data_IF_980024177005
#
_entry.id   IF_980024177005
#
_cell.length_a   1.000
_cell.length_b   1.000
_cell.length_c   1.000
_cell.angle_alpha   90.00
_cell.angle_beta   90.00
_cell.angle_gamma   90.00
#
_symmetry.space_group_name_H-M   'P 1'
#
loop_
_entity.id
_entity.type
_entity.pdbx_description
1 polymer ?
#
# COMPACT_ATOMS: atom_id res chain seq x y z
N UNK A 1 1.68 -9.57 23.12
CA UNK A 1 2.45 -10.11 22.15
C UNK A 1 2.55 -11.63 22.00
N UNK A 2 1.89 -11.93 20.36
CA UNK A 2 2.25 -13.56 20.30
C UNK A 2 3.54 -14.10 19.59
N UNK A 3 3.94 -14.91 20.32
CA UNK A 3 5.35 -15.64 19.78
C UNK A 3 4.74 -16.96 19.09
N UNK A 4 4.86 -17.03 17.48
CA UNK A 4 4.97 -18.17 17.37
C UNK A 4 5.95 -18.48 16.43
N UNK A 5 6.15 -20.50 16.52
CA UNK A 5 7.03 -21.09 15.76
C UNK A 5 6.79 -21.43 14.17
N UNK A 6 7.66 -22.29 13.36
CA UNK A 6 7.41 -22.60 12.06
C UNK A 6 8.14 -23.41 11.71
N UNK A 7 7.88 -24.45 11.09
CA UNK A 7 9.29 -25.54 10.88
C UNK A 7 10.26 -24.68 9.45
N UNK A 8 10.87 -24.91 10.11
CA UNK A 8 12.11 -24.41 8.60
C UNK A 8 11.53 -25.22 6.80
N UNK A 9 11.03 -25.03 6.19
CA UNK A 9 10.85 -25.12 4.82
C UNK A 9 10.94 -24.05 4.23
N UNK A 10 10.71 -24.85 3.18
CA UNK A 10 10.87 -23.64 1.60
C UNK A 10 9.10 -23.29 1.13
N UNK A 11 8.48 -23.50 1.91
CA UNK A 11 7.10 -23.44 1.59
C UNK A 11 6.20 -23.64 2.80
N UNK A 12 5.61 -22.44 3.62
CA UNK A 12 4.86 -22.39 4.80
C UNK A 12 3.59 -22.71 4.22
N UNK A 13 2.69 -23.14 4.85
CA UNK A 13 1.34 -23.03 4.88
C UNK A 13 0.53 -22.10 5.24
N UNK A 14 -0.32 -21.42 3.87
CA UNK A 14 -1.15 -20.08 4.76
C UNK A 14 -2.83 -20.27 5.24
N UNK A 15 -2.58 -20.80 6.50
CA UNK A 15 -3.04 -21.24 7.61
C UNK A 15 -4.63 -20.56 7.68
N UNK A 16 -4.11 -18.92 7.39
CA UNK A 16 -4.98 -17.77 8.16
C UNK A 16 -4.17 -17.14 9.50
N UNK A 17 -2.68 -18.06 10.00
CA UNK A 17 -1.96 -17.15 10.81
C UNK A 17 -0.73 -16.71 10.12
N UNK A 18 -0.37 -14.97 10.38
CA UNK A 18 1.16 -14.97 10.15
C UNK A 18 0.66 -14.76 8.42
N UNK A 19 -0.08 -14.81 7.83
CA UNK A 19 -0.17 -15.30 6.48
C UNK A 19 0.68 -14.15 5.76
N UNK A 20 0.78 -12.92 6.34
CA UNK A 20 1.33 -11.65 5.44
C UNK A 20 3.20 -12.52 5.38
N UNK A 21 3.47 -12.70 6.46
CA UNK A 21 4.73 -12.88 6.79
C UNK A 21 4.66 -14.03 6.18
N UNK A 22 4.31 -15.38 5.84
CA UNK A 22 4.19 -16.16 5.31
C UNK A 22 4.30 -16.20 3.80
N UNK A 23 3.58 -15.14 3.75
CA UNK A 23 3.37 -15.16 1.66
C UNK A 23 4.74 -14.14 1.33
N UNK A 24 5.10 -13.30 1.77
CA UNK A 24 6.52 -12.72 1.35
C UNK A 24 7.58 -14.00 1.81
N UNK A 25 7.70 -14.52 2.80
CA UNK A 25 8.33 -15.36 2.70
C UNK A 25 8.99 -16.79 1.78
N UNK A 26 7.31 -17.37 1.37
CA UNK A 26 7.33 -18.23 0.31
C UNK A 26 7.46 -17.58 -0.62
N UNK A 27 7.35 -16.42 -1.38
CA UNK A 27 7.60 -15.69 -2.20
C UNK A 27 9.29 -15.39 -2.73
N UNK A 28 10.19 -15.35 -1.54
CA UNK A 28 11.15 -14.71 -1.66
C UNK A 28 12.11 -16.36 -1.70
N UNK A 29 11.48 -17.40 -1.29
CA UNK A 29 12.05 -18.33 -1.11
C UNK A 29 12.18 -19.26 -2.64
N UNK A 30 11.03 -19.07 -3.31
CA UNK A 30 10.45 -19.33 -4.84
C UNK A 30 11.42 -18.65 -5.37
N UNK A 31 10.97 -17.29 -5.52
CA UNK A 31 11.78 -16.24 -6.60
C UNK A 31 13.36 -16.12 -6.87
N UNK A 32 13.86 -16.05 -5.48
CA UNK A 32 14.96 -16.12 -5.70
C UNK A 32 16.03 -17.42 -4.92
N UNK A 33 15.53 -18.65 -5.16
CA UNK A 33 16.21 -19.44 -4.93
C UNK A 33 16.96 -19.73 -3.69
N UNK A 34 16.44 -19.36 -2.78
CA UNK A 34 17.32 -18.39 -1.75
C UNK A 34 17.58 -19.97 -0.50
N UNK A 35 16.43 -21.00 -1.00
CA UNK A 35 16.21 -22.10 0.07
C UNK A 35 15.66 -21.90 1.64
N UNK A 36 15.20 -22.82 2.43
CA UNK A 36 14.43 -22.83 3.38
C UNK A 36 15.75 -21.15 4.68
N UNK A 37 15.04 -20.81 5.13
CA UNK A 37 16.17 -19.77 6.44
C UNK A 37 15.43 -19.88 7.38
N UNK A 38 16.77 -19.77 7.94
CA UNK A 38 15.93 -20.17 10.37
C UNK A 38 16.06 -18.39 10.68
N UNK A 39 15.34 -17.74 11.14
CA UNK A 39 15.43 -16.49 11.11
C UNK A 39 14.42 -16.48 12.53
N UNK A 40 14.47 -14.77 13.17
CA UNK A 40 13.08 -14.65 13.81
C UNK A 40 12.85 -13.08 13.01
N UNK A 41 11.75 -13.12 13.28
CA UNK A 41 11.05 -11.89 12.85
C UNK A 41 9.74 -11.19 13.78
N UNK A 42 10.41 -10.13 14.48
CA UNK A 42 9.20 -9.48 14.94
C UNK A 42 8.59 -8.11 14.56
N UNK A 43 7.16 -8.04 14.09
CA UNK A 43 6.52 -7.09 13.62
C UNK A 43 6.11 -6.16 14.94
N UNK A 44 5.60 -4.64 14.36
CA UNK A 44 4.97 -4.18 15.11
C UNK A 44 4.57 -2.76 14.09
N UNK A 45 3.09 -2.47 14.34
CA UNK A 45 2.40 -1.70 13.82
C UNK A 45 1.55 -0.59 15.13
N UNK A 46 2.19 1.04 14.78
CA UNK A 46 1.05 1.81 15.89
C UNK A 46 -0.73 2.01 15.08
N UNK A 47 -0.52 1.48 14.02
CA UNK A 47 -2.00 1.96 13.28
C UNK A 47 -2.65 0.57 13.66
N UNK A 48 -4.16 0.70 13.73
CA UNK A 48 -4.84 -0.06 14.31
C UNK A 48 -5.35 -0.92 12.79
N UNK A 49 -5.92 -2.58 12.51
CA UNK A 49 -6.04 -2.54 11.96
C UNK A 49 -7.26 -2.67 11.48
N UNK A 50 -7.45 -2.45 10.08
CA UNK A 50 -8.35 -2.06 9.25
C UNK A 50 -9.24 -0.67 9.37
N UNK A 51 -7.98 0.21 9.70
CA UNK A 51 -7.89 2.15 9.87
C UNK A 51 -7.79 2.82 8.73
N UNK A 52 -7.81 1.52 7.51
CA UNK A 52 -7.59 2.53 6.20
C UNK A 52 -6.74 3.06 6.41
N UNK A 53 -5.45 3.11 6.59
CA UNK A 53 -3.98 3.13 6.56
C UNK A 53 -3.37 2.91 5.71
N UNK A 54 -3.64 1.62 5.04
CA UNK A 54 -2.66 0.97 4.26
C UNK A 54 -1.64 -0.21 4.89
N UNK A 55 -2.40 -0.31 5.78
CA UNK A 55 -1.40 -1.07 7.65
C UNK A 55 -0.93 -2.10 6.90
N UNK A 56 -1.80 -3.32 6.02
CA UNK A 56 -1.80 -4.47 5.61
C UNK A 56 -0.27 -4.40 4.30
N UNK A 57 -0.58 -3.15 3.31
CA UNK A 57 0.25 -3.53 2.00
C UNK A 57 1.68 -2.55 2.61
N UNK A 58 1.60 -1.88 3.81
CA UNK A 58 3.29 -1.41 4.68
C UNK A 58 3.79 -2.31 5.55
N UNK A 59 3.00 -3.78 5.97
CA UNK A 59 3.79 -4.55 6.52
C UNK A 59 4.59 -5.42 5.53
N UNK A 60 3.67 -5.79 4.82
CA UNK A 60 4.27 -6.51 3.23
C UNK A 60 5.55 -5.92 2.72
N UNK A 61 5.37 -4.57 2.67
CA UNK A 61 6.72 -4.06 1.78
C UNK A 61 7.88 -3.97 2.90
N UNK A 62 7.19 -3.61 4.44
CA UNK A 62 8.26 -3.48 5.29
C UNK A 62 8.58 -4.91 5.35
N UNK A 63 8.07 -5.72 5.41
CA UNK A 63 9.05 -7.02 5.83
C UNK A 63 9.54 -7.64 4.18
N UNK A 64 9.25 -7.06 3.15
CA UNK A 64 10.02 -7.44 2.16
C UNK A 64 11.01 -6.77 1.48
N UNK A 65 11.27 -5.63 2.28
CA UNK A 65 12.53 -4.71 2.38
C UNK A 65 13.56 -5.41 3.22
N UNK A 66 12.90 -5.92 5.04
CA UNK A 66 13.86 -6.27 5.27
C UNK A 66 14.67 -7.92 4.98
N UNK A 67 13.62 -8.77 3.89
CA UNK A 67 14.67 -9.85 3.12
C UNK A 67 15.28 -9.07 1.87
N UNK A 68 14.78 -8.20 1.27
CA UNK A 68 15.73 -7.38 0.88
C UNK A 68 17.36 -7.27 0.71
N UNK A 69 16.97 -6.45 1.83
CA UNK A 69 18.44 -6.11 2.47
C UNK A 69 19.20 -7.32 3.54
N UNK A 70 18.47 -8.26 4.16
CA UNK A 70 18.97 -9.29 4.68
C UNK A 70 19.78 -10.20 3.58
N UNK A 71 19.13 -10.33 2.40
CA UNK A 71 19.77 -11.35 1.31
C UNK A 71 20.14 -10.70 0.59
N UNK A 72 20.56 -9.65 0.46
CA UNK A 72 20.67 -8.47 -0.48
C UNK A 72 20.29 -9.00 -2.17
N UNK A 73 19.90 -8.71 -2.00
CA UNK A 73 18.40 -8.70 -3.15
C UNK A 73 18.48 -7.80 -3.76
N UNK A 74 18.66 -7.52 -5.34
CA UNK A 74 18.49 -6.56 -6.46
C UNK A 74 17.08 -6.22 -6.41
N UNK A 75 16.37 -5.67 -5.31
CA UNK A 75 15.07 -4.98 -5.83
C UNK A 75 15.47 -3.17 -5.48
N UNK A 76 14.81 -2.90 -6.25
CA UNK A 76 14.31 -1.35 -5.98
C UNK A 76 12.83 -1.04 -5.50
N UNK A 77 12.56 0.05 -5.44
CA UNK A 77 11.05 0.58 -4.71
C UNK A 77 9.73 -0.20 -5.81
N UNK A 78 10.26 0.14 -7.13
CA UNK A 78 9.56 -0.28 -8.24
C UNK A 78 9.14 -2.30 -8.21
N UNK A 79 9.98 -2.50 -8.02
CA UNK A 79 9.80 -3.88 -7.89
C UNK A 79 9.44 -4.26 -6.30
N UNK A 80 9.97 -3.86 -5.40
CA UNK A 80 9.44 -4.48 -3.93
C UNK A 80 7.85 -3.90 -4.11
N UNK A 81 7.49 -2.54 -4.38
CA UNK A 81 6.32 -2.06 -4.73
C UNK A 81 5.01 -3.87 -5.70
N UNK A 82 5.37 -4.06 -7.05
CA UNK A 82 4.88 -5.12 -7.65
C UNK A 82 5.14 -6.30 -6.78
N UNK A 83 5.95 -6.46 -6.14
CA UNK A 83 5.96 -7.55 -5.76
C UNK A 83 4.99 -7.59 -4.73
N UNK A 84 4.89 -6.99 -3.50
CA UNK A 84 4.00 -6.64 -2.46
C UNK A 84 2.81 -6.52 -2.96
N UNK A 85 2.40 -6.32 -4.14
CA UNK A 85 0.83 -6.23 -4.82
C UNK A 85 0.70 -7.49 -5.18
N UNK A 86 2.12 -8.01 -5.75
CA UNK A 86 1.77 -9.78 -5.98
C UNK A 86 1.45 -10.65 -5.18
N UNK A 87 2.13 -10.60 -4.12
CA UNK A 87 1.94 -10.82 -2.91
C UNK A 87 0.75 -11.13 -2.10
N UNK A 88 -0.01 -9.90 -1.87
CA UNK A 88 -0.93 -9.53 -1.12
C UNK A 88 -2.49 -10.12 -2.38
N UNK A 89 -2.22 -9.82 -4.27
CA UNK A 89 -3.57 -10.08 -4.41
C UNK A 89 -3.56 -11.43 -5.02
N UNK A 90 -2.54 -11.63 -5.43
CA UNK A 90 -2.33 -13.29 -6.42
C UNK A 90 -1.98 -14.41 -5.17
N UNK A 91 -0.78 -14.49 -4.24
CA UNK A 91 -0.63 -15.39 -3.46
C UNK A 91 -2.01 -15.81 -2.45
N UNK A 92 -1.72 -14.72 -1.67
CA UNK A 92 -2.83 -14.55 -0.71
C UNK A 92 -4.10 -14.20 -1.26
N UNK A 93 -4.59 -13.87 -2.03
CA UNK A 93 -6.13 -13.46 -2.42
C UNK A 93 -6.53 -12.07 -1.41
N UNK A 94 -6.16 -11.23 -1.42
CA UNK A 94 -6.67 -10.44 -1.24
C UNK A 94 -7.20 -9.55 -1.73
N UNK A 95 -8.29 -8.22 -1.61
CA UNK A 95 -8.86 -7.79 -2.75
C UNK A 95 -8.20 -6.45 -2.37
N UNK A 96 -7.97 -5.47 -3.03
CA UNK A 96 -7.26 -4.16 -3.04
C UNK A 96 -6.69 -4.14 -3.87
N UNK A 97 -6.46 -2.27 -4.44
CA UNK A 97 -5.78 -1.56 -5.33
C UNK A 97 -3.74 -1.99 -4.98
N UNK A 98 -3.30 -1.35 -5.82
CA UNK A 98 -1.84 -1.27 -5.71
C UNK A 98 -1.19 0.23 -5.34
N UNK A 99 -2.11 1.01 -4.76
CA UNK A 99 -1.67 2.35 -4.54
C UNK A 99 -0.60 2.06 -3.28
N UNK A 100 -1.43 1.53 -2.17
CA UNK A 100 -0.57 0.95 -0.98
C UNK A 100 0.63 0.81 -0.59
N UNK A 101 0.93 -0.20 -1.89
CA UNK A 101 2.14 -0.62 -1.83
C UNK A 101 3.21 -0.16 -2.53
N UNK A 102 3.06 1.44 -3.17
CA UNK A 102 3.25 1.76 -3.87
C UNK A 102 3.51 3.00 -2.57
N UNK A 103 3.19 3.38 -2.46
CA UNK A 103 2.79 4.76 -1.34
C UNK A 103 4.14 3.98 -0.47
N UNK A 104 4.19 2.69 0.40
CA UNK A 104 5.06 2.29 1.28
C UNK A 104 6.66 2.01 1.26
N UNK A 105 6.31 1.72 -0.15
CA UNK A 105 7.85 1.43 -1.00
C UNK A 105 8.56 3.07 -1.42
N UNK A 106 7.68 3.88 -1.46
CA UNK A 106 8.71 4.93 -1.81
C UNK A 106 8.43 6.39 -0.86
N UNK A 107 7.83 5.88 0.35
CA UNK A 107 7.38 7.16 1.48
C UNK A 107 7.57 8.65 0.62
N UNK A 108 6.99 9.52 2.10
CA UNK A 108 7.04 10.74 1.55
C UNK A 108 5.85 11.20 0.63
N UNK A 109 5.70 12.26 -0.33
CA UNK A 109 4.79 12.62 -0.83
C UNK A 109 4.80 12.34 -2.61
N UNK A 110 3.70 11.76 -2.85
CA UNK A 110 4.20 11.19 -4.43
C UNK A 110 2.76 11.31 -5.32
N UNK A 111 3.06 11.93 -6.47
CA UNK A 111 1.87 11.99 -7.33
C UNK A 111 2.16 10.49 -8.10
N UNK A 112 0.99 9.36 -7.81
CA UNK A 112 1.21 8.03 -9.21
C UNK A 112 0.06 8.54 -9.89
N UNK A 113 0.44 7.82 -11.18
CA UNK A 113 -0.53 7.67 -12.33
C UNK A 113 -0.33 5.47 -12.50
N UNK A 114 -1.62 5.56 -12.54
CA UNK A 114 -1.61 3.67 -12.98
C UNK A 114 -2.44 3.74 -14.72
N UNK A 115 -0.87 3.55 -15.17
CA UNK A 115 -1.34 3.84 -17.19
C UNK A 115 -1.97 2.06 -17.15
N UNK A 116 -2.01 1.70 -18.37
CA UNK A 116 -2.80 0.40 -18.94
C UNK A 116 -1.34 -0.11 -18.74
N UNK A 117 -1.22 -1.40 -19.27
CA UNK A 117 -0.45 -2.64 -19.64
C UNK A 117 0.83 -2.90 -18.02
N UNK A 118 0.01 -2.34 -16.63
CA UNK A 118 0.58 -2.38 -15.37
C UNK A 118 1.67 -1.61 -15.23
N UNK A 119 1.75 -0.30 -16.08
CA UNK A 119 2.68 0.62 -16.10
C UNK A 119 2.45 1.26 -14.78
N UNK A 120 3.46 2.13 -13.99
CA UNK A 120 3.29 2.51 -12.44
C UNK A 120 4.16 3.92 -12.55
N UNK A 121 4.24 4.89 -12.68
CA UNK A 121 4.95 5.74 -12.69
C UNK A 121 4.94 6.52 -11.06
N UNK A 122 5.97 6.91 -10.70
CA UNK A 122 5.96 7.52 -9.01
C UNK A 122 6.98 8.82 -9.09
N UNK A 123 5.85 10.04 -8.86
CA UNK A 123 6.52 10.93 -9.21
C UNK A 123 6.67 11.39 -7.82
N UNK A 124 7.98 11.35 -6.82
CA UNK A 124 8.05 12.30 -5.63
C UNK A 124 7.95 13.91 -5.92
N UNK A 125 7.00 14.23 -4.84
CA UNK A 125 6.74 15.47 -5.28
C UNK A 125 8.28 16.40 -4.08
N UNK A 126 8.70 17.26 -4.45
CA UNK A 126 9.70 18.15 -4.22
C UNK A 126 8.62 19.24 -3.23
N UNK A 127 7.90 19.10 -2.30
CA UNK A 127 7.55 20.50 -1.37
C UNK A 127 8.93 20.60 -0.16
N UNK A 128 8.38 22.06 -0.60
CA UNK A 128 8.90 22.90 0.05
C UNK A 128 8.99 22.17 2.40
N UNK A 129 9.41 22.12 2.78
CA UNK A 129 9.70 22.07 4.10
C UNK A 129 8.17 22.67 5.27
N UNK A 130 8.51 24.04 4.86
CA UNK A 130 7.33 25.04 5.44
C UNK A 130 5.69 24.59 5.24
N UNK A 131 5.29 23.92 3.70
CA UNK A 131 4.10 23.70 3.49
C UNK A 131 3.70 22.38 3.97
N UNK A 132 4.62 21.73 4.56
CA UNK A 132 5.04 20.04 4.89
C UNK A 132 3.81 20.43 6.10
N UNK A 133 5.41 21.09 7.44
CA UNK A 133 4.73 21.50 8.58
C UNK A 133 3.55 22.43 8.42
N UNK A 134 3.16 23.19 7.59
CA UNK A 134 1.97 24.18 7.61
C UNK A 134 0.78 23.06 7.70
N UNK A 135 1.10 21.87 6.54
CA UNK A 135 -0.11 20.52 6.14
C UNK A 135 -0.20 19.89 7.82
N UNK A 136 0.57 19.28 8.48
CA UNK A 136 1.03 18.55 9.58
C UNK A 136 0.21 19.23 10.45
N UNK A 137 0.05 20.78 10.74
CA UNK A 137 -0.63 21.64 12.34
C UNK A 137 -1.60 21.60 11.63
N UNK A 138 -2.28 21.57 10.36
CA UNK A 138 -3.18 21.61 10.14
C UNK A 138 -4.91 20.52 10.21
N UNK A 139 -3.89 19.68 9.70
CA UNK A 139 -4.48 17.87 9.45
C UNK A 139 -4.58 17.60 11.15
N UNK A 140 -5.75 16.92 10.97
CA UNK A 140 -6.51 16.51 12.15
C UNK A 140 -7.06 14.61 11.67
N UNK A 141 -6.38 13.88 12.43
CA UNK A 141 -6.56 12.40 11.81
C UNK A 141 -7.66 11.97 13.09
N UNK A 142 -8.66 11.55 12.66
CA UNK A 142 -9.90 11.01 13.95
C UNK A 142 -9.73 9.26 13.43
N UNK A 143 -9.66 8.62 14.44
CA UNK A 143 -10.45 7.33 14.85
C UNK A 143 -12.02 7.35 14.55
N UNK A 144 -12.86 6.61 14.00
CA UNK A 144 -13.77 6.76 13.74
C UNK A 144 -14.31 5.20 15.00
N UNK A 145 -13.05 4.60 15.34
CA UNK A 145 -13.63 3.25 16.27
C UNK A 145 -14.05 2.04 15.44
N UNK A 146 -14.53 2.23 13.70
CA UNK A 146 -14.92 1.00 13.30
C UNK A 146 -13.91 0.72 12.39
N UNK A 147 -13.65 -0.53 12.38
CA UNK A 147 -12.82 -1.47 11.03
C UNK A 147 -13.88 -1.80 9.92
N UNK A 148 -13.73 -1.08 8.80
CA UNK A 148 -14.23 -1.38 7.63
C UNK A 148 -13.55 -2.23 6.29
N UNK A 149 -14.28 -3.37 6.13
CA UNK A 149 -13.97 -3.91 4.68
C UNK A 149 -13.45 -3.43 3.42
N UNK A 150 -12.74 -2.65 3.44
CA UNK A 150 -12.40 -2.12 2.00
C UNK A 150 -12.47 -2.94 1.18
N UNK A 151 -12.53 -4.31 1.16
CA UNK A 151 -12.63 -5.19 -0.11
C UNK A 151 -13.79 -5.46 -0.34
N UNK A 152 -14.92 -4.87 -0.02
CA UNK A 152 -16.13 -4.96 -0.07
C UNK A 152 -16.88 -4.01 -0.76
N UNK A 153 -16.06 -2.63 -0.43
CA UNK A 153 -15.85 -1.00 -0.98
C UNK A 153 -15.43 -1.21 -2.62
N UNK A 154 -14.53 -1.96 -2.78
CA UNK A 154 -13.72 -1.56 -3.64
C UNK A 154 -14.11 -2.83 -4.69
N UNK A 155 -14.94 -4.33 -4.00
CA UNK A 155 -15.56 -4.81 -4.98
C UNK A 155 -16.89 -4.38 -5.29
N UNK A 156 -17.50 -3.52 -4.55
CA UNK A 156 -18.45 -2.77 -5.61
C UNK A 156 -18.47 -1.97 -6.34
N UNK A 157 -17.20 -0.89 -5.90
CA UNK A 157 -17.13 -0.09 -7.18
C UNK A 157 -16.40 -0.39 -8.35
N UNK A 158 -15.44 -1.97 -8.47
CA UNK A 158 -15.28 -2.28 -9.62
C UNK A 158 -16.56 -2.72 -10.78
N UNK A 159 -17.60 -3.13 -9.86
CA UNK A 159 -18.89 -3.96 -10.24
C UNK A 159 -19.69 -2.85 -11.28
N UNK A 160 -19.80 -1.46 -10.22
CA UNK A 160 -20.51 -0.46 -10.86
C UNK A 160 -20.18 -0.15 -11.96
N UNK A 161 -18.57 0.25 -11.85
CA UNK A 161 -17.84 0.37 -13.27
C UNK A 161 -17.31 -0.23 -14.14
N UNK A 162 -17.40 -1.71 -14.23
CA UNK A 162 -17.61 -2.82 -15.07
C UNK A 162 -19.03 -2.54 -15.67
N UNK A 163 -20.07 -2.38 -15.03
CA UNK A 163 -21.49 -2.52 -15.84
C UNK A 163 -21.92 -1.00 -16.61
N UNK A 164 -21.02 -0.23 -16.39
CA UNK A 164 -20.85 1.20 -17.36
C UNK A 164 -21.77 2.24 -16.44
N UNK A 165 -22.36 1.94 -15.23
CA UNK A 165 -22.78 3.15 -14.52
C UNK A 165 -22.29 4.16 -14.80
N UNK A 166 -22.60 5.01 -16.08
CA UNK A 166 -22.23 6.44 -16.15
C UNK A 166 -22.08 7.24 -14.89
N UNK A 167 -22.81 7.18 -13.95
CA UNK A 167 -22.46 8.79 -12.55
C UNK A 167 -21.28 7.84 -12.04
N UNK A 168 -21.00 6.49 -11.83
CA UNK A 168 -19.47 5.86 -11.32
C UNK A 168 -18.77 6.55 -12.23
N UNK A 169 -18.40 6.04 -13.52
CA UNK A 169 -17.36 6.70 -14.65
C UNK A 169 -17.06 8.03 -14.28
N UNK A 170 -18.59 9.06 -14.23
CA UNK A 170 -18.23 10.13 -13.90
C UNK A 170 -17.29 10.53 -12.76
N UNK A 171 -17.79 10.21 -11.78
CA UNK A 171 -17.34 10.08 -10.32
C UNK A 171 -15.41 9.64 -10.25
N UNK A 172 -15.65 8.62 -11.13
CA UNK A 172 -14.11 8.20 -10.91
C UNK A 172 -12.66 9.12 -11.76
N UNK A 173 -14.25 10.05 -12.55
CA UNK A 173 -13.02 10.73 -13.45
C UNK A 173 -13.10 12.39 -12.73
N UNK A 174 -13.78 12.65 -11.47
CA UNK A 174 -14.21 13.65 -10.76
C UNK A 174 -12.62 13.00 -9.75
N UNK A 175 -12.62 12.46 -9.37
CA UNK A 175 -11.81 11.88 -8.21
C UNK A 175 -10.22 11.96 -9.11
N UNK A 176 -10.35 11.62 -10.02
CA UNK A 176 -8.98 11.19 -10.91
C UNK A 176 -8.29 13.03 -11.35
N UNK A 177 -9.48 13.76 -11.75
CA UNK A 177 -9.23 15.34 -11.99
C UNK A 177 -8.53 16.24 -10.07
N UNK A 178 -9.55 15.95 -9.18
CA UNK A 178 -8.98 16.12 -7.99
C UNK A 178 -7.97 15.87 -7.38
N UNK A 179 -7.13 14.48 -7.73
CA UNK A 179 -5.86 13.93 -7.46
C UNK A 179 -4.54 15.08 -8.18
N UNK A 180 -4.82 15.62 -9.47
CA UNK A 180 -4.27 16.60 -10.52
C UNK A 180 -4.40 18.19 -9.61
N UNK A 181 -5.64 18.53 -9.06
CA UNK A 181 -5.17 20.00 -8.68
C UNK A 181 -5.17 19.67 -6.94
N UNK A 182 -5.25 18.71 -6.35
CA UNK A 182 -4.17 18.00 -4.77
C UNK A 182 -3.01 18.33 -5.21
N UNK A 183 -2.24 17.37 -5.66
CA UNK A 183 -0.95 17.90 -6.79
C UNK A 183 -0.47 19.10 -7.06
N UNK A 184 -0.82 20.62 -7.45
CA UNK A 184 -0.89 21.02 -7.62
C UNK A 184 -0.82 22.58 -6.71
N UNK A 185 -2.02 22.46 -5.82
CA UNK A 185 -2.48 23.01 -4.47
C UNK A 185 -1.21 22.42 -3.21
N UNK A 186 -0.85 21.29 -3.36
CA UNK A 186 0.11 20.92 -2.18
C UNK A 186 1.88 21.75 -2.63
N UNK A 187 2.24 21.84 -4.17
CA UNK A 187 3.06 22.23 -4.84
C UNK A 187 3.45 23.72 -4.54
N UNK A 188 1.85 24.31 -4.17
CA UNK A 188 1.83 25.83 -4.25
C UNK A 188 1.88 26.32 -2.86
N UNK A 189 1.58 25.35 -1.57
CA UNK A 189 1.35 25.56 -0.58
C UNK A 189 0.02 26.05 0.02
N UNK A 190 -1.17 26.38 -1.33
CA UNK A 190 -2.26 26.41 -1.07
C UNK A 190 -3.36 25.09 -0.38
N UNK A 191 -2.99 25.51 1.44
CA UNK A 191 -3.58 24.45 1.94
C UNK A 191 -5.34 24.75 2.05
N UNK A 192 -5.75 26.14 1.68
CA UNK A 192 -7.38 25.95 1.64
C UNK A 192 -7.78 25.25 0.87
N UNK A 193 -7.06 25.72 -0.60
CA UNK A 193 -7.68 24.92 -1.83
C UNK A 193 -7.15 23.28 -1.63
N UNK A 194 -6.37 22.96 -0.88
CA UNK A 194 -6.12 21.32 -0.44
C UNK A 194 -7.26 20.80 -0.12
N UNK A 195 -7.90 21.69 0.90
CA UNK A 195 -9.15 20.93 1.82
C UNK A 195 -10.31 21.01 1.32
N UNK A 196 -10.17 22.25 0.24
CA UNK A 196 -11.56 22.56 -0.34
C UNK A 196 -11.65 21.03 -1.21
N UNK A 197 -10.84 20.97 -1.51
CA UNK A 197 -10.63 19.62 -2.63
C UNK A 197 -11.25 18.19 -1.74
N UNK A 198 -10.95 18.14 -0.65
CA UNK A 198 -10.77 16.98 0.29
C UNK A 198 -12.26 17.18 0.65
N UNK A 199 -13.10 17.87 0.46
CA UNK A 199 -14.61 18.25 0.87
C UNK A 199 -15.50 17.44 0.15
#
# INVERSE_FOLDING_TARGET
>A
HCNKSYPMTECLEIDGEASLIKGVYNRVVKDFGVGAKSFKITTYNDAPAGSGLGTSSTMVVCILKAFVEWLGLPLGDYEISRLAYEIERKDLGLSGGKQDQYAAAFGGFNYMEFLQNDIVIVNPLKIKRWIIDELEASMLLYFTGKSRSSAAIIEEQKKNTSHGDNDAVEAMHKIKQSAKDMKLAILKGDIDGFADILR
#
